data_IF_619989449637
#
_entry.id   IF_619989449637
#
_cell.length_a   1.000
_cell.length_b   1.000
_cell.length_c   1.000
_cell.angle_alpha   90.00
_cell.angle_beta   90.00
_cell.angle_gamma   90.00
#
_symmetry.space_group_name_H-M   'P 1'
#
loop_
_entity.id
_entity.type
_entity.pdbx_description
1 polymer ?
#
# COMPACT_ATOMS: atom_id res chain seq x y z
N UNK A 1 30.69 -14.69 19.51
CA UNK A 1 30.71 -13.34 19.21
C UNK A 1 30.71 -12.09 20.17
N UNK A 2 31.84 -11.21 20.01
CA UNK A 2 31.94 -10.16 20.56
C UNK A 2 30.67 -9.44 21.12
N UNK A 3 31.21 -9.22 22.49
CA UNK A 3 30.35 -8.72 23.68
C UNK A 3 30.71 -7.25 23.65
N UNK A 4 29.58 -5.96 24.11
CA UNK A 4 29.44 -4.87 24.60
C UNK A 4 30.91 -4.76 25.40
N UNK A 5 31.04 -5.94 26.88
CA UNK A 5 32.42 -5.46 27.22
C UNK A 5 33.60 -6.04 26.93
N UNK A 6 33.66 -6.90 25.66
CA UNK A 6 34.54 -6.69 24.88
C UNK A 6 35.35 -5.72 24.04
N UNK A 7 34.06 -5.23 23.67
CA UNK A 7 34.67 -4.04 23.02
C UNK A 7 35.43 -2.90 23.89
N UNK A 8 34.45 -2.79 25.31
CA UNK A 8 34.84 -1.76 26.08
C UNK A 8 36.11 -1.83 27.04
N UNK A 9 36.58 -3.56 27.25
CA UNK A 9 38.06 -3.82 27.67
C UNK A 9 38.98 -3.38 26.34
N UNK A 10 38.44 -3.64 25.17
CA UNK A 10 39.36 -3.18 24.14
C UNK A 10 39.80 -1.74 24.00
N UNK A 11 38.93 -1.05 24.22
CA UNK A 11 38.43 0.39 23.57
C UNK A 11 39.17 1.00 25.26
N UNK A 12 39.45 0.37 26.27
CA UNK A 12 39.77 1.42 27.28
C UNK A 12 38.89 2.00 27.89
N UNK A 13 37.68 1.55 27.84
CA UNK A 13 36.56 2.73 28.47
C UNK A 13 36.04 1.69 29.57
N UNK A 14 35.19 2.09 30.07
CA UNK A 14 33.57 1.64 30.85
C UNK A 14 32.64 0.90 30.25
N UNK A 15 32.07 -0.20 30.07
CA UNK A 15 30.84 -0.63 29.65
C UNK A 15 29.89 0.14 29.38
N UNK A 16 29.41 1.59 30.50
CA UNK A 16 28.63 2.60 30.21
C UNK A 16 29.01 3.37 29.18
N UNK A 17 30.32 3.92 28.99
CA UNK A 17 31.14 4.81 27.90
C UNK A 17 30.94 3.95 26.83
N UNK A 18 31.10 2.86 26.25
CA UNK A 18 31.13 2.17 25.21
C UNK A 18 29.82 2.22 24.54
N UNK A 19 28.54 2.07 25.62
CA UNK A 19 27.73 2.08 25.04
C UNK A 19 27.27 3.58 24.88
N UNK A 20 27.07 4.71 25.43
CA UNK A 20 27.34 5.65 25.13
C UNK A 20 28.00 5.89 23.95
N UNK A 21 28.86 5.72 23.49
CA UNK A 21 29.54 5.90 22.36
C UNK A 21 29.03 5.45 21.22
N UNK A 22 28.60 4.28 21.06
CA UNK A 22 27.89 3.24 20.19
C UNK A 22 26.52 4.16 20.00
N UNK A 23 25.89 4.18 20.82
CA UNK A 23 24.44 4.67 20.74
C UNK A 23 24.62 6.03 20.28
N UNK A 24 25.37 6.84 20.79
CA UNK A 24 25.04 8.45 20.18
C UNK A 24 24.65 9.50 21.73
N UNK A 25 24.24 8.70 22.49
CA UNK A 25 23.73 9.07 23.68
C UNK A 25 24.45 9.45 24.42
N UNK A 26 24.66 10.82 25.26
CA UNK A 26 25.53 11.07 26.18
C UNK A 26 26.68 11.93 26.10
N UNK A 27 27.24 12.55 27.00
CA UNK A 27 28.61 12.92 27.29
C UNK A 27 29.43 12.37 26.65
N UNK A 28 30.07 12.02 25.69
CA UNK A 28 31.23 10.82 25.16
C UNK A 28 31.70 11.73 24.27
N UNK A 29 33.61 11.99 24.31
CA UNK A 29 33.94 12.94 23.01
C UNK A 29 34.12 12.14 21.72
N UNK A 30 34.23 13.22 20.77
CA UNK A 30 34.47 12.42 19.52
C UNK A 30 35.19 11.44 19.13
N UNK A 31 36.26 11.78 20.03
CA UNK A 31 37.43 10.44 19.71
C UNK A 31 37.26 9.52 20.61
N UNK A 32 36.43 9.58 21.04
CA UNK A 32 36.03 8.31 21.82
C UNK A 32 34.77 7.56 21.28
N UNK A 33 34.09 8.13 20.44
CA UNK A 33 32.81 7.87 19.83
C UNK A 33 33.84 7.03 18.57
N UNK A 34 34.93 7.82 17.76
CA UNK A 34 35.29 7.21 16.63
C UNK A 34 36.12 5.80 17.20
N UNK A 35 37.11 5.79 18.24
CA UNK A 35 37.64 4.48 19.29
C UNK A 35 36.79 3.28 19.09
N UNK A 36 35.69 3.90 19.90
CA UNK A 36 34.94 2.44 20.02
C UNK A 36 34.25 2.18 18.79
N UNK A 37 33.51 2.74 18.14
CA UNK A 37 33.30 2.54 16.42
C UNK A 37 34.26 1.33 15.89
N UNK A 38 35.45 1.90 15.80
CA UNK A 38 36.59 1.50 15.19
C UNK A 38 36.63 0.30 15.45
N UNK A 39 36.78 -0.23 16.90
CA UNK A 39 37.51 -1.51 17.85
C UNK A 39 35.78 -2.53 17.69
N UNK A 40 34.33 -1.85 17.90
CA UNK A 40 33.19 -2.74 17.86
C UNK A 40 32.84 -3.09 15.90
N UNK A 41 33.53 -2.60 14.76
CA UNK A 41 33.62 -2.90 13.64
C UNK A 41 34.26 -3.94 13.60
N UNK A 42 35.88 -3.58 14.16
CA UNK A 42 36.84 -4.55 13.63
C UNK A 42 36.78 -5.85 14.36
N UNK A 43 35.91 -5.80 15.50
CA UNK A 43 35.61 -7.15 16.42
C UNK A 43 34.12 -7.58 15.89
N UNK A 44 33.77 -7.15 14.75
CA UNK A 44 32.34 -7.58 14.46
C UNK A 44 31.19 -7.72 14.89
N UNK A 45 31.04 -6.65 16.64
CA UNK A 45 30.14 -6.30 17.09
C UNK A 45 28.90 -5.59 16.39
N UNK A 46 28.26 -6.54 16.57
CA UNK A 46 26.37 -5.77 16.13
C UNK A 46 25.68 -5.45 17.55
N UNK A 47 25.17 -3.84 17.77
CA UNK A 47 24.54 -3.75 18.56
C UNK A 47 23.68 -5.00 19.32
N UNK A 48 23.04 -5.10 20.27
CA UNK A 48 21.89 -6.18 20.00
C UNK A 48 20.51 -4.94 20.45
N UNK A 49 19.52 -5.09 19.41
CA UNK A 49 18.51 -3.88 19.24
C UNK A 49 17.61 -4.07 20.52
N UNK A 50 17.73 -5.09 21.47
CA UNK A 50 16.89 -5.37 22.47
C UNK A 50 17.82 -4.21 24.11
N UNK A 51 19.60 -4.40 23.57
CA UNK A 51 19.80 -3.54 24.68
C UNK A 51 20.08 -1.94 24.28
N UNK A 52 19.68 -1.27 22.96
CA UNK A 52 19.28 -0.27 22.36
C UNK A 52 18.25 0.25 22.54
N UNK A 53 17.15 -0.50 22.48
CA UNK A 53 15.77 -0.17 23.09
C UNK A 53 15.35 0.47 24.84
N UNK A 54 16.12 -0.89 25.36
CA UNK A 54 16.57 -0.47 26.79
C UNK A 54 16.52 0.48 27.13
N UNK A 55 17.56 1.35 26.50
CA UNK A 55 18.32 2.95 26.32
C UNK A 55 17.99 3.89 25.58
N UNK A 56 16.97 3.81 24.59
CA UNK A 56 16.33 4.66 23.99
C UNK A 56 14.85 4.50 24.57
N UNK A 57 14.11 3.56 24.91
CA UNK A 57 12.81 3.66 25.10
C UNK A 57 12.17 3.45 23.86
N UNK A 58 12.69 3.32 22.43
CA UNK A 58 12.60 2.48 21.33
C UNK A 58 13.22 1.37 20.66
N UNK A 59 12.16 0.71 19.82
CA UNK A 59 13.11 -0.45 19.20
C UNK A 59 13.48 -0.47 18.38
N UNK A 60 12.88 1.12 17.23
CA UNK A 60 13.64 1.30 16.27
C UNK A 60 12.59 -0.29 15.02
N UNK A 61 11.66 0.01 15.25
CA UNK A 61 10.88 -1.34 14.22
C UNK A 61 9.42 -0.80 14.20
N UNK A 62 8.64 -0.95 12.60
CA UNK A 62 7.70 -0.29 12.64
C UNK A 62 6.61 -1.48 12.09
N UNK A 63 5.76 -2.02 12.73
CA UNK A 63 4.74 -2.84 11.86
C UNK A 63 4.11 -2.06 10.95
N UNK A 64 4.29 -3.25 9.40
CA UNK A 64 3.36 -2.72 8.20
C UNK A 64 1.65 -4.28 8.42
N UNK A 65 0.74 -3.49 8.57
CA UNK A 65 -0.33 -4.64 8.69
C UNK A 65 -1.02 -4.34 7.43
N UNK A 66 -1.11 -5.46 6.72
CA UNK A 66 -1.62 -5.48 5.31
C UNK A 66 -2.66 -6.62 4.95
N UNK A 67 -3.60 -6.62 4.47
CA UNK A 67 -4.64 -7.62 3.97
C UNK A 67 -3.59 -9.26 2.54
N UNK A 68 -3.08 -8.32 2.57
CA UNK A 68 -2.18 -9.31 1.22
C UNK A 68 -0.94 -8.84 1.24
N UNK A 69 0.29 -9.74 0.57
CA UNK A 69 1.36 -9.82 0.51
C UNK A 69 2.07 -10.15 -1.05
N UNK A 70 1.09 -10.54 -1.89
CA UNK A 70 1.61 -11.43 -2.95
C UNK A 70 0.61 -10.78 -4.00
N UNK A 71 0.17 -9.23 -4.11
CA UNK A 71 -0.56 -8.74 -5.24
C UNK A 71 0.30 -7.51 -5.49
N UNK A 72 0.63 -7.26 -7.02
CA UNK A 72 1.37 -6.04 -7.01
C UNK A 72 0.97 -5.04 -6.58
N UNK A 73 0.13 -4.28 -5.90
CA UNK A 73 -0.44 -2.93 -5.68
C UNK A 73 0.66 -3.52 -4.20
N UNK A 74 -0.01 -4.49 -2.84
CA UNK A 74 0.34 -4.61 -1.76
C UNK A 74 2.13 -4.47 -1.79
N UNK A 75 2.45 -5.53 -3.03
CA UNK A 75 4.57 -5.76 -2.67
C UNK A 75 4.92 -4.18 -3.07
N UNK A 76 4.49 -3.94 -4.03
CA UNK A 76 4.95 -2.35 -4.19
C UNK A 76 5.07 -1.13 -3.42
N UNK A 77 3.82 -1.38 -2.58
CA UNK A 77 4.04 -0.88 -1.39
C UNK A 77 5.02 -0.34 -0.07
N UNK A 78 5.16 -2.11 -0.21
CA UNK A 78 5.70 -2.57 0.96
C UNK A 78 7.00 -2.32 0.71
N UNK A 79 7.47 -2.62 -0.79
CA UNK A 79 9.13 -2.41 -0.78
C UNK A 79 9.66 -1.04 -0.87
N UNK A 80 8.44 0.08 -1.14
CA UNK A 80 8.84 1.81 -0.69
C UNK A 80 8.48 1.87 0.92
N UNK A 81 7.86 1.24 1.71
CA UNK A 81 8.18 1.16 3.01
C UNK A 81 9.18 0.93 3.08
N UNK A 82 9.78 -0.59 3.32
CA UNK A 82 10.68 -0.93 3.19
C UNK A 82 12.23 -0.41 3.18
N UNK A 83 12.43 0.14 2.04
CA UNK A 83 13.46 1.14 1.48
C UNK A 83 13.45 2.21 2.17
N UNK A 84 12.10 2.96 3.10
CA UNK A 84 12.15 3.76 3.42
C UNK A 84 12.84 3.91 4.63
N UNK A 85 12.26 2.81 5.43
CA UNK A 85 12.71 2.60 6.78
C UNK A 85 14.32 2.02 6.80
N UNK A 86 14.95 1.62 5.95
CA UNK A 86 15.80 1.03 6.04
C UNK A 86 16.86 1.94 6.09
N UNK A 87 16.64 2.90 5.18
CA UNK A 87 17.06 4.53 4.72
C UNK A 87 17.04 5.09 6.23
N UNK A 88 16.13 5.06 6.74
CA UNK A 88 15.94 5.78 8.72
C UNK A 88 16.66 5.03 9.41
N UNK A 89 16.90 3.48 8.94
CA UNK A 89 17.84 2.67 10.35
C UNK A 89 16.64 2.25 11.32
N UNK A 90 15.32 2.01 10.97
CA UNK A 90 14.26 1.17 11.21
C UNK A 90 14.17 -0.19 10.75
N UNK A 91 13.66 -1.21 11.28
CA UNK A 91 13.71 -2.33 10.67
C UNK A 91 12.05 -2.33 10.60
N UNK A 92 11.67 -3.41 9.39
CA UNK A 92 10.03 -3.73 9.10
C UNK A 92 9.51 -4.71 9.94
N UNK A 93 8.21 -4.94 10.26
CA UNK A 93 8.05 -5.92 11.14
C UNK A 93 6.35 -6.48 10.10
N UNK A 94 6.17 -7.29 9.18
CA UNK A 94 4.83 -7.80 8.12
C UNK A 94 4.08 -8.16 8.86
N UNK A 95 3.15 -7.88 9.04
CA UNK A 95 1.76 -8.76 9.74
C UNK A 95 0.75 -8.76 8.41
N UNK A 96 0.53 -9.85 8.02
CA UNK A 96 -0.64 -10.18 7.57
C UNK A 96 -2.33 -10.12 8.08
N UNK A 97 -2.98 -9.65 8.07
CA UNK A 97 -4.59 -9.95 8.64
C UNK A 97 -5.46 -9.89 7.33
N UNK A 98 -6.25 -11.24 7.98
CA UNK A 98 -7.58 -11.56 7.37
C UNK A 98 -8.48 -11.46 8.03
N UNK A 99 -9.91 -11.77 7.56
CA UNK A 99 -10.87 -11.69 7.85
C UNK A 99 -11.59 -12.49 9.12
N UNK A 100 -10.64 -13.08 9.76
CA UNK A 100 -10.56 -14.31 10.97
C UNK A 100 -10.27 -13.14 12.23
N UNK A 101 -11.54 -13.11 12.69
CA UNK A 101 -11.34 -12.29 14.05
C UNK A 101 -10.17 -12.49 15.23
N UNK A 102 -10.18 -13.65 15.38
CA UNK A 102 -9.57 -14.26 16.47
C UNK A 102 -8.04 -13.99 16.02
N UNK A 103 -7.36 -13.88 14.89
CA UNK A 103 -6.30 -13.59 14.32
C UNK A 103 -6.44 -11.93 14.43
N UNK A 104 -7.09 -11.03 14.69
CA UNK A 104 -7.14 -9.73 14.95
C UNK A 104 -7.24 -9.47 15.95
N UNK A 105 -8.00 -10.10 16.71
CA UNK A 105 -7.42 -10.14 18.43
C UNK A 105 -6.33 -10.52 18.83
N UNK A 106 -5.81 -11.35 18.29
CA UNK A 106 -4.23 -11.82 18.64
C UNK A 106 -2.99 -10.27 18.30
N UNK A 107 -3.58 -10.08 16.63
CA UNK A 107 -2.59 -8.76 16.30
C UNK A 107 -2.61 -7.44 17.40
N UNK A 108 -4.13 -7.23 17.47
CA UNK A 108 -3.96 -6.13 18.40
C UNK A 108 -3.99 -5.83 19.72
N UNK A 109 -4.29 -7.19 20.23
CA UNK A 109 -4.31 -7.19 21.85
C UNK A 109 -2.71 -7.66 22.10
N UNK A 110 -2.18 -8.24 20.85
CA UNK A 110 -0.76 -8.63 21.79
C UNK A 110 0.21 -8.26 21.36
N UNK A 111 0.46 -8.45 19.56
CA UNK A 111 1.70 -8.59 18.58
C UNK A 111 2.10 -6.84 18.65
N UNK A 112 1.04 -5.75 18.39
CA UNK A 112 1.20 -4.77 18.13
C UNK A 112 1.30 -3.89 19.25
N UNK A 113 1.19 -4.68 20.59
CA UNK A 113 1.43 -3.22 22.15
C UNK A 113 2.45 -4.06 22.92
N UNK A 114 3.24 -4.97 22.33
CA UNK A 114 4.42 -5.37 23.07
C UNK A 114 4.92 -4.18 22.27
N UNK A 115 6.25 -3.69 23.36
CA UNK A 115 7.43 -2.85 23.32
C UNK A 115 8.10 -2.99 22.33
N UNK A 116 8.00 -4.31 21.15
CA UNK A 116 8.91 -4.46 20.04
C UNK A 116 8.19 -3.92 18.29
N UNK A 117 7.45 -3.00 18.75
CA UNK A 117 6.54 -1.97 18.03
C UNK A 117 7.12 -0.70 18.49
N UNK A 118 7.37 0.32 17.42
CA UNK A 118 7.01 1.98 17.77
C UNK A 118 5.77 2.57 17.41
N UNK A 119 5.70 2.51 16.11
CA UNK A 119 4.36 2.82 15.23
C UNK A 119 3.95 1.66 14.15
N UNK A 120 2.61 2.04 13.71
CA UNK A 120 1.87 1.12 12.92
C UNK A 120 1.45 1.95 11.66
N UNK A 121 1.88 0.97 10.55
CA UNK A 121 1.38 1.81 9.36
C UNK A 121 0.16 0.26 8.78
N UNK A 122 -0.66 0.78 8.76
CA UNK A 122 -2.17 0.15 8.66
C UNK A 122 -2.42 0.19 6.66
N UNK A 123 -1.82 -1.22 5.95
CA UNK A 123 -2.24 -0.71 4.32
C UNK A 123 -3.66 -1.48 4.04
N UNK A 124 -4.65 -0.04 3.59
CA UNK A 124 -5.93 -0.71 2.75
C UNK A 124 -6.43 -1.83 4.21
N UNK A 125 -6.90 -0.90 5.12
CA UNK A 125 -7.40 -1.91 6.30
C UNK A 125 -8.33 -1.19 7.37
N UNK A 126 -9.22 -1.20 7.28
CA UNK A 126 -10.29 -0.68 8.26
C UNK A 126 -9.78 -1.08 10.12
N UNK A 127 -9.59 0.08 10.58
CA UNK A 127 -9.30 0.20 11.94
C UNK A 127 -10.34 0.49 12.78
N UNK A 128 -10.62 -0.22 13.89
CA UNK A 128 -11.45 0.46 14.74
C UNK A 128 -11.72 1.54 15.45
N UNK A 129 -11.84 2.38 15.93
CA UNK A 129 -12.04 3.50 16.49
C UNK A 129 -11.30 2.79 18.08
N UNK A 130 -11.96 2.25 18.55
CA UNK A 130 -11.08 1.04 19.79
C UNK A 130 -9.83 0.77 19.72
N UNK A 131 -9.23 0.04 18.17
CA UNK A 131 -7.93 -0.10 18.39
C UNK A 131 -7.34 0.93 18.06
N UNK A 132 -7.60 2.12 17.51
CA UNK A 132 -7.14 3.55 17.48
C UNK A 132 -6.44 3.35 18.78
N UNK A 133 -8.04 3.80 19.28
CA UNK A 133 -7.61 4.62 21.04
C UNK A 133 -6.85 3.77 21.74
N UNK A 134 -6.70 2.33 22.07
CA UNK A 134 -6.01 1.57 22.09
C UNK A 134 -4.24 1.67 21.62
N UNK A 135 -3.90 2.05 20.53
CA UNK A 135 -2.64 2.02 20.43
C UNK A 135 -2.44 3.26 20.22
N UNK A 136 -2.77 4.49 20.77
CA UNK A 136 -2.52 5.52 20.99
C UNK A 136 -2.56 6.11 22.38
N UNK A 137 -3.08 5.34 23.09
CA UNK A 137 -2.77 5.16 24.89
C UNK A 137 -1.56 4.57 25.35
N UNK A 138 -0.81 4.09 24.03
CA UNK A 138 0.73 3.42 24.46
C UNK A 138 1.66 4.11 23.83
N UNK A 139 0.79 5.69 23.42
CA UNK A 139 1.79 6.20 22.29
C UNK A 139 2.55 5.80 21.04
N UNK A 140 2.35 4.90 20.16
CA UNK A 140 2.19 4.06 19.29
C UNK A 140 1.20 5.01 18.17
N UNK A 141 1.48 5.47 17.02
CA UNK A 141 1.25 6.49 16.51
C UNK A 141 0.80 5.27 15.51
N UNK A 142 -0.59 5.55 14.48
CA UNK A 142 -0.76 4.77 13.41
C UNK A 142 -0.74 5.59 12.32
N UNK A 143 -0.46 5.31 11.20
CA UNK A 143 -0.45 6.05 9.48
C UNK A 143 -1.36 4.68 8.81
N UNK A 144 -2.64 5.30 8.17
CA UNK A 144 -2.85 4.96 7.11
C UNK A 144 -3.08 4.92 5.51
N UNK A 145 -2.68 4.11 4.88
CA UNK A 145 -3.07 3.96 3.27
C UNK A 145 -4.11 3.08 2.99
N UNK A 146 -4.54 4.36 1.96
CA UNK A 146 -6.01 3.74 0.93
C UNK A 146 -7.37 3.86 1.86
N UNK A 147 -7.14 4.19 2.76
CA UNK A 147 -8.53 4.92 2.96
C UNK A 147 -8.35 5.85 4.49
N UNK A 148 -9.83 6.38 4.52
CA UNK A 148 -9.77 7.55 5.89
C UNK A 148 -9.80 6.56 7.31
N UNK A 149 -9.21 6.98 7.96
CA UNK A 149 -9.28 6.18 9.34
C UNK A 149 -9.88 7.56 10.36
N UNK A 150 -10.79 7.55 11.09
CA UNK A 150 -11.18 8.80 11.95
C UNK A 150 -9.65 8.57 13.19
N UNK A 151 -9.25 10.44 13.11
CA UNK A 151 -8.44 10.71 13.98
C UNK A 151 -6.82 10.01 13.57
N UNK A 152 -6.66 9.71 12.50
CA UNK A 152 -5.65 8.79 11.75
C UNK A 152 -4.96 9.58 10.92
N UNK A 153 -3.66 10.24 10.66
CA UNK A 153 -3.19 10.27 9.60
C UNK A 153 -2.84 9.03 8.30
N UNK A 154 -3.85 9.67 7.05
CA UNK A 154 -4.13 8.62 6.33
C UNK A 154 -3.46 9.31 4.71
N UNK A 155 -3.18 8.43 4.04
CA UNK A 155 -2.91 8.84 3.10
C UNK A 155 -3.76 7.94 1.46
N UNK A 156 -4.86 8.41 1.09
CA UNK A 156 -5.63 7.68 -0.24
C UNK A 156 -5.63 8.29 -1.20
N UNK A 157 -6.43 7.65 -2.41
CA UNK A 157 -6.85 8.21 -3.65
C UNK A 157 -8.37 8.47 -3.50
N UNK A 158 -8.58 9.26 -4.41
CA UNK A 158 -10.60 8.98 -4.57
C UNK A 158 -10.65 8.22 -5.43
N UNK A 159 -10.93 6.61 -4.70
CA UNK A 159 -11.44 5.61 -5.71
C UNK A 159 -12.55 6.15 -6.62
N UNK A 160 -13.16 6.42 -6.00
CA UNK A 160 -14.65 7.20 -6.71
C UNK A 160 -14.60 7.78 -8.12
N UNK A 161 -13.59 9.02 -8.09
CA UNK A 161 -13.17 9.95 -8.62
C UNK A 161 -12.61 9.44 -9.71
N UNK A 162 -11.20 8.57 -9.27
CA UNK A 162 -10.69 7.98 -10.34
C UNK A 162 -11.12 7.28 -11.20
N UNK A 163 -12.28 6.36 -10.84
CA UNK A 163 -12.93 4.68 -11.65
C UNK A 163 -14.23 5.82 -12.39
N UNK A 164 -14.33 7.27 -12.32
CA UNK A 164 -14.95 7.66 -12.91
C UNK A 164 -14.07 8.50 -14.15
N UNK A 165 -13.19 9.03 -13.99
CA UNK A 165 -12.06 9.56 -14.55
C UNK A 165 -11.37 8.14 -15.77
N UNK A 166 -11.81 7.08 -15.18
CA UNK A 166 -11.36 5.80 -16.58
C UNK A 166 -12.61 5.61 -17.01
N UNK A 167 -13.74 5.85 -16.75
CA UNK A 167 -15.23 5.92 -17.47
C UNK A 167 -15.56 6.56 -18.62
N UNK A 168 -14.74 7.97 -17.51
CA UNK A 168 -15.11 8.77 -18.45
C UNK A 168 -14.07 9.36 -20.03
N UNK A 169 -12.59 8.24 -19.65
CA UNK A 169 -11.75 8.52 -20.57
C UNK A 169 -12.57 7.40 -22.09
N UNK A 170 -13.36 6.29 -21.69
CA UNK A 170 -13.38 5.45 -22.53
C UNK A 170 -15.26 6.11 -23.25
N UNK A 171 -15.72 6.46 -22.42
CA UNK A 171 -16.84 7.35 -22.94
C UNK A 171 -16.36 8.28 -24.18
N UNK A 172 -15.70 9.13 -23.52
CA UNK A 172 -15.29 10.25 -24.47
C UNK A 172 -14.64 9.49 -26.15
N UNK A 173 -14.15 8.53 -26.01
CA UNK A 173 -13.76 7.30 -27.54
C UNK A 173 -15.28 6.85 -28.29
N UNK A 174 -16.36 7.04 -27.97
CA UNK A 174 -17.31 6.37 -28.58
C UNK A 174 -17.55 5.86 -27.80
N UNK A 175 -17.51 5.04 -26.72
CA UNK A 175 -17.99 3.73 -26.25
C UNK A 175 -19.21 3.85 -25.02
N UNK A 176 -20.28 3.32 -25.55
CA UNK A 176 -21.44 3.33 -24.46
C UNK A 176 -21.85 1.85 -23.56
N UNK A 177 -21.04 0.43 -24.39
CA UNK A 177 -21.33 -0.60 -24.08
C UNK A 177 -19.81 -0.86 -22.93
N UNK A 178 -20.05 -0.64 -21.76
CA UNK A 178 -18.52 -0.46 -21.04
C UNK A 178 -19.53 -1.44 -19.74
N UNK A 179 -18.61 -2.13 -18.96
CA UNK A 179 -18.27 -3.38 -18.43
C UNK A 179 -17.50 -2.78 -17.09
N UNK A 180 -17.66 -2.98 -16.00
CA UNK A 180 -16.75 -3.08 -14.60
C UNK A 180 -16.74 -3.96 -14.15
N UNK A 181 -15.42 -4.66 -14.58
CA UNK A 181 -14.45 -5.43 -13.77
C UNK A 181 -13.82 -5.54 -12.20
N UNK A 182 -14.86 -5.71 -11.06
CA UNK A 182 -14.46 -5.41 -9.93
C UNK A 182 -14.67 -6.44 -9.06
N UNK A 183 -13.80 -6.14 -7.42
CA UNK A 183 -13.29 -6.95 -6.46
C UNK A 183 -15.35 -7.13 -5.75
N UNK A 184 -15.36 -8.22 -5.03
CA UNK A 184 -16.11 -8.74 -4.30
C UNK A 184 -16.47 -7.68 -3.35
N UNK A 185 -18.33 -7.12 -3.89
CA UNK A 185 -18.45 -6.53 -2.60
C UNK A 185 -19.12 -6.50 -1.30
N UNK A 186 -19.16 -7.83 -0.47
CA UNK A 186 -19.62 -8.36 0.06
C UNK A 186 -18.46 -8.23 1.40
N UNK A 187 -16.99 -8.86 1.16
CA UNK A 187 -16.01 -9.50 1.83
C UNK A 187 -15.12 -8.04 1.66
N UNK A 188 -15.52 -6.55 2.54
CA UNK A 188 -14.87 -5.97 2.37
C UNK A 188 -13.65 -5.75 3.51
N UNK A 189 -12.25 -6.05 3.57
CA UNK A 189 -11.24 -5.46 4.82
C UNK A 189 -11.32 -4.59 4.58
N UNK A 190 -11.08 -3.75 2.83
CA UNK A 190 -10.38 -2.85 2.28
C UNK A 190 -11.24 -1.29 2.55
N UNK A 191 -11.65 -0.73 3.13
CA UNK A 191 -12.19 0.71 2.98
C UNK A 191 -13.37 1.40 1.95
N UNK A 192 -13.91 -0.23 1.30
CA UNK A 192 -14.92 0.15 0.26
C UNK A 192 -14.08 0.58 -1.15
N UNK A 193 -13.11 0.29 -0.85
CA UNK A 193 -12.20 0.71 -2.45
C UNK A 193 -13.10 0.18 -3.36
N UNK A 194 -13.55 -1.21 -3.83
CA UNK A 194 -14.05 -1.66 -4.96
C UNK A 194 -15.64 -1.17 -4.34
N UNK A 195 -16.28 -0.81 -3.79
CA UNK A 195 -17.49 -0.30 -4.21
C UNK A 195 -17.73 1.44 -4.46
N UNK A 196 -16.37 1.85 -4.15
CA UNK A 196 -16.42 3.44 -4.50
C UNK A 196 -16.13 3.39 -5.95
N UNK A 197 -14.89 2.39 -6.56
CA UNK A 197 -14.58 2.18 -7.92
C UNK A 197 -15.99 1.95 -8.88
N UNK A 198 -17.21 0.95 -8.34
CA UNK A 198 -18.13 0.79 -9.19
C UNK A 198 -18.87 1.93 -8.84
N UNK A 199 -19.13 2.84 -8.13
CA UNK A 199 -19.66 4.07 -7.58
C UNK A 199 -19.45 5.07 -8.83
N UNK A 200 -18.16 5.15 -8.69
CA UNK A 200 -17.72 6.11 -9.81
C UNK A 200 -17.91 5.49 -11.07
N UNK A 201 -17.90 4.22 -11.66
CA UNK A 201 -18.19 3.93 -13.01
C UNK A 201 -19.45 3.78 -13.18
N UNK A 202 -20.56 3.97 -12.39
CA UNK A 202 -21.65 3.90 -12.73
C UNK A 202 -21.92 5.32 -12.28
N UNK A 203 -21.83 6.36 -12.03
CA UNK A 203 -21.87 8.10 -12.09
C UNK A 203 -21.62 8.09 -13.30
N UNK A 204 -20.56 7.85 -13.96
CA UNK A 204 -20.44 8.53 -15.52
C UNK A 204 -21.11 7.93 -16.86
N UNK A 205 -21.57 6.41 -16.09
CA UNK A 205 -22.66 5.52 -17.40
C UNK A 205 -23.53 6.51 -17.20
N UNK A 206 -24.04 6.63 -15.77
CA UNK A 206 -25.67 7.53 -15.60
C UNK A 206 -25.64 9.39 -16.07
N UNK A 207 -24.18 9.83 -16.15
CA UNK A 207 -24.31 11.01 -16.85
C UNK A 207 -23.93 11.41 -18.13
N UNK A 208 -23.69 10.01 -18.73
CA UNK A 208 -24.08 9.80 -20.15
C UNK A 208 -25.19 9.28 -20.57
N UNK A 209 -25.84 8.86 -20.00
CA UNK A 209 -27.26 8.24 -20.58
C UNK A 209 -27.10 6.70 -21.18
N UNK A 210 -26.06 6.08 -20.54
CA UNK A 210 -25.59 4.64 -21.41
C UNK A 210 -25.52 3.73 -19.96
N UNK A 211 -26.43 3.79 -18.71
CA UNK A 211 -26.51 3.16 -17.52
C UNK A 211 -27.00 1.64 -17.90
N UNK A 212 -26.63 0.33 -17.71
CA UNK A 212 -27.24 -0.33 -18.03
C UNK A 212 -27.34 -1.28 -17.00
N UNK A 213 -28.24 -2.58 -17.19
CA UNK A 213 -28.36 -3.73 -16.22
C UNK A 213 -27.52 -4.62 -16.98
N UNK A 214 -26.15 -5.47 -15.90
CA UNK A 214 -25.18 -5.84 -15.90
C UNK A 214 -23.81 -5.59 -16.47
N UNK A 215 -24.03 -4.61 -16.28
CA UNK A 215 -22.25 -3.67 -15.76
C UNK A 215 -21.70 -3.68 -15.20
N UNK A 216 -21.66 -5.25 -14.13
CA UNK A 216 -20.44 -5.38 -13.35
C UNK A 216 -20.82 -6.64 -13.52
N UNK A 217 -18.92 -6.91 -12.94
CA UNK A 217 -18.57 -8.51 -12.86
C UNK A 217 -17.55 -8.58 -11.84
N UNK A 218 -18.51 -8.84 -10.66
CA UNK A 218 -17.51 -9.47 -9.41
C UNK A 218 -16.07 -10.59 -10.32
N UNK A 219 -15.03 -10.58 -10.27
CA UNK A 219 -13.87 -10.89 -9.94
C UNK A 219 -12.85 -11.21 -8.79
N UNK A 220 -11.76 -12.00 -8.60
CA UNK A 220 -10.91 -12.02 -8.18
C UNK A 220 -10.06 -11.22 -8.35
N UNK A 221 -9.94 -10.23 -7.39
CA UNK A 221 -8.59 -9.09 -7.90
C UNK A 221 -7.07 -9.53 -8.20
N UNK A 222 -6.98 -10.28 -8.95
CA UNK A 222 -5.72 -11.12 -10.13
C UNK A 222 -6.19 -11.03 -11.27
N UNK A 223 -4.66 -10.95 -11.83
CA UNK A 223 -4.50 -11.18 -13.40
C UNK A 223 -5.48 -12.94 -13.94
N UNK A 224 -5.16 -13.60 -12.57
CA UNK A 224 -6.07 -15.27 -13.20
C UNK A 224 -7.43 -15.01 -13.26
N UNK A 225 -8.18 -13.73 -12.53
CA UNK A 225 -9.43 -13.65 -12.09
C UNK A 225 -9.94 -12.87 -13.14
N UNK A 226 -9.45 -11.80 -13.58
CA UNK A 226 -9.25 -10.89 -14.62
C UNK A 226 -9.36 -11.53 -16.05
N UNK A 227 -8.57 -12.67 -16.21
CA UNK A 227 -9.02 -13.76 -17.59
C UNK A 227 -9.69 -14.36 -17.70
N UNK A 228 -10.65 -15.26 -16.24
CA UNK A 228 -11.22 -16.06 -16.28
C UNK A 228 -12.99 -14.94 -16.38
N UNK A 229 -13.01 -13.91 -16.06
CA UNK A 229 -14.40 -13.20 -16.36
C UNK A 229 -13.94 -12.51 -17.57
N UNK A 230 -13.23 -12.60 -18.39
CA UNK A 230 -12.72 -12.03 -19.75
C UNK A 230 -13.00 -13.29 -20.68
N UNK A 231 -12.67 -14.36 -20.51
CA UNK A 231 -12.87 -15.73 -21.42
C UNK A 231 -14.57 -15.86 -21.09
N UNK A 232 -14.91 -15.50 -20.09
CA UNK A 232 -16.88 -15.41 -19.80
C UNK A 232 -17.37 -14.43 -20.48
N UNK A 233 -16.84 -13.47 -20.36
CA UNK A 233 -17.80 -11.92 -20.53
C UNK A 233 -17.86 -11.76 -21.93
N UNK A 234 -16.52 -12.10 -22.73
CA UNK A 234 -15.92 -11.97 -24.10
C UNK A 234 -16.16 -12.72 -25.06
N UNK A 235 -16.50 -14.07 -24.91
CA UNK A 235 -17.37 -15.27 -25.45
C UNK A 235 -18.84 -15.14 -26.21
N UNK A 236 -18.70 -14.48 -25.66
CA UNK A 236 -20.55 -14.05 -26.43
C UNK A 236 -20.31 -12.83 -27.45
N UNK A 237 -20.03 -13.20 -28.58
CA UNK A 237 -19.98 -12.22 -30.16
C UNK A 237 -21.48 -11.14 -29.43
N UNK A 238 -22.45 -11.00 -29.03
CA UNK A 238 -23.78 -10.80 -29.80
C UNK A 238 -23.93 -9.30 -28.14
N UNK A 239 -23.34 -10.09 -26.71
CA UNK A 239 -23.49 -9.17 -26.09
C UNK A 239 -22.50 -9.09 -25.29
N UNK A 240 -20.45 -8.76 -26.24
CA UNK A 240 -19.80 -8.45 -25.81
C UNK A 240 -20.12 -6.91 -25.80
N UNK A 241 -19.22 -6.28 -24.67
CA UNK A 241 -18.70 -4.96 -24.39
C UNK A 241 -17.71 -4.52 -25.42
N UNK A 242 -17.91 -3.44 -25.36
CA UNK A 242 -17.00 -2.44 -26.40
C UNK A 242 -15.55 -2.09 -25.27
N UNK A 243 -15.69 -1.80 -24.45
CA UNK A 243 -14.95 -1.61 -23.30
C UNK A 243 -15.36 -2.21 -21.54
N UNK A 244 -13.91 -2.40 -21.10
CA UNK A 244 -13.62 -2.89 -20.00
C UNK A 244 -12.72 -1.99 -19.24
N UNK A 245 -13.81 -1.26 -17.86
CA UNK A 245 -12.93 -0.71 -17.05
C UNK A 245 -13.02 -1.92 -15.48
N UNK A 246 -10.99 -1.70 -15.44
CA UNK A 246 -11.24 -3.06 -14.93
C UNK A 246 -10.30 -2.08 -12.97
N UNK A 247 -10.68 -2.90 -12.35
CA UNK A 247 -10.78 -2.52 -10.67
C UNK A 247 -9.18 -2.47 -10.57
N UNK A 248 -8.32 -2.88 -11.31
CA UNK A 248 -6.74 -3.01 -11.18
C UNK A 248 -5.85 -3.13 -12.48
N UNK A 249 -4.63 -3.03 -12.66
CA UNK A 249 -3.99 -3.62 -13.98
C UNK A 249 -3.75 -4.80 -13.72
N UNK A 250 -3.50 -5.79 -12.90
CA UNK A 250 -3.85 -7.05 -12.77
C UNK A 250 -4.71 -7.56 -13.21
N UNK A 251 -5.95 -7.17 -12.64
CA UNK A 251 -7.33 -7.74 -13.72
C UNK A 251 -7.42 -7.01 -15.02
N UNK A 252 -7.36 -6.31 -15.40
CA UNK A 252 -7.08 -5.69 -17.28
C UNK A 252 -5.94 -6.19 -17.76
N UNK A 253 -4.41 -7.03 -17.19
CA UNK A 253 -3.88 -7.53 -18.04
C UNK A 253 -4.75 -8.93 -18.59
N UNK A 254 -5.26 -9.85 -16.89
CA UNK A 254 -5.76 -10.70 -17.23
C UNK A 254 -7.21 -10.94 -18.50
N UNK A 255 -7.76 -10.06 -18.45
CA UNK A 255 -9.00 -9.12 -19.34
C UNK A 255 -7.66 -9.16 -20.63
N UNK A 256 -7.27 -8.44 -21.28
CA UNK A 256 -5.86 -8.26 -21.86
C UNK A 256 -6.27 -10.22 -22.66
N UNK A 257 -5.23 -10.79 -21.78
CA UNK A 257 -4.45 -11.92 -22.20
C UNK A 257 -5.89 -12.85 -22.67
N UNK A 258 -7.46 -12.31 -21.89
CA UNK A 258 -8.38 -13.58 -22.43
C UNK A 258 -9.03 -12.78 -23.64
N UNK A 259 -9.12 -11.16 -24.23
CA UNK A 259 -9.40 -10.72 -25.51
C UNK A 259 -8.34 -11.33 -26.64
N UNK A 260 -7.29 -11.34 -25.96
CA UNK A 260 -5.65 -12.11 -27.63
C UNK A 260 -6.45 -13.64 -27.11
N UNK A 261 -6.54 -14.30 -26.41
CA UNK A 261 -6.82 -15.79 -26.28
C UNK A 261 -8.08 -16.49 -27.34
N UNK A 262 -9.18 -15.10 -27.35
CA UNK A 262 -10.30 -15.42 -28.19
C UNK A 262 -10.13 -14.21 -29.81
N UNK A 263 -8.72 -14.53 -29.82
CA UNK A 263 -8.30 -13.57 -31.41
C UNK A 263 -9.13 -12.12 -31.08
N UNK A 264 -9.66 -11.56 -30.29
CA UNK A 264 -9.80 -9.83 -30.67
C UNK A 264 -8.55 -9.32 -29.67
N UNK A 265 -8.59 -8.23 -30.82
CA UNK A 265 -7.71 -7.20 -30.73
C UNK A 265 -7.95 -6.09 -29.77
N UNK A 266 -6.78 -5.62 -29.16
CA UNK A 266 -7.30 -4.58 -28.23
C UNK A 266 -6.54 -3.35 -28.71
N UNK A 267 -6.25 -2.12 -29.09
CA UNK A 267 -8.28 -1.66 -28.80
C UNK A 267 -9.17 -2.27 -29.91
N UNK A 268 -8.95 -2.09 -30.63
CA UNK A 268 -9.33 -2.61 -32.61
C UNK A 268 -11.34 -3.37 -32.17
N UNK A 269 -11.10 -4.43 -31.19
CA UNK A 269 -12.60 -4.79 -31.08
C UNK A 269 -13.03 -4.45 -29.65
N UNK A 270 -12.18 -4.06 -28.46
CA UNK A 270 -12.41 -3.87 -27.40
C UNK A 270 -10.96 -2.94 -26.54
N UNK A 271 -11.87 -2.00 -25.83
CA UNK A 271 -10.59 -1.04 -24.94
C UNK A 271 -10.82 -1.78 -23.62
N UNK A 272 -9.57 -1.89 -23.00
CA UNK A 272 -9.69 -1.77 -21.84
C UNK A 272 -8.67 -0.62 -20.85
N UNK A 273 -8.93 -0.63 -19.77
CA UNK A 273 -8.24 0.25 -18.84
C UNK A 273 -8.14 0.38 -17.53
N UNK A 274 -7.45 0.41 -16.83
CA UNK A 274 -6.85 -0.16 -15.28
C UNK A 274 -6.86 0.49 -14.42
N UNK A 275 -6.33 0.60 -13.15
CA UNK A 275 -5.54 1.38 -12.20
C UNK A 275 -4.65 0.54 -11.70
N UNK A 276 -3.35 1.47 -11.08
CA UNK A 276 -2.21 1.20 -10.68
C UNK A 276 -0.64 1.90 -11.10
N UNK A 277 -0.82 1.42 -12.30
CA UNK A 277 0.19 2.41 -13.16
C UNK A 277 1.38 0.78 -13.09
N UNK A 278 1.07 -0.45 -13.36
CA UNK A 278 1.96 -1.63 -13.36
C UNK A 278 3.18 -1.76 -14.41
N UNK A 279 4.23 -1.94 -14.16
CA UNK A 279 5.28 -2.22 -15.29
C UNK A 279 4.78 -3.12 -16.01
N UNK A 280 4.31 -4.20 -15.93
CA UNK A 280 3.70 -5.19 -17.03
C UNK A 280 2.81 -4.33 -17.70
N UNK A 281 1.41 -3.91 -17.13
CA UNK A 281 1.08 -2.84 -17.94
C UNK A 281 1.69 -2.42 -18.99
N UNK A 282 2.35 -1.62 -18.50
CA UNK A 282 3.16 -0.28 -19.44
C UNK A 282 3.72 -1.41 -20.52
N UNK A 283 4.81 -2.45 -20.73
CA UNK A 283 5.13 -3.19 -21.39
C UNK A 283 3.90 -3.72 -22.35
N UNK A 284 2.79 -4.13 -22.10
CA UNK A 284 1.87 -4.56 -22.67
C UNK A 284 0.81 -3.30 -23.04
N UNK A 285 1.20 -2.00 -23.44
CA UNK A 285 0.55 -0.59 -23.65
C UNK A 285 -0.91 -0.74 -23.22
N UNK A 286 -1.15 -0.88 -21.76
CA UNK A 286 -2.07 -0.77 -20.99
C UNK A 286 -2.00 0.89 -20.36
N UNK A 287 -3.57 1.56 -20.80
CA UNK A 287 -3.96 2.23 -20.34
C UNK A 287 -4.38 2.39 -19.00
N UNK A 288 -3.26 3.31 -18.05
CA UNK A 288 -4.22 3.19 -16.70
C UNK A 288 -3.98 4.51 -15.85
N UNK A 289 -4.88 4.52 -14.87
CA UNK A 289 -4.61 5.67 -13.94
C UNK A 289 -3.85 5.01 -12.41
N UNK A 290 -2.25 6.03 -12.63
CA UNK A 290 -1.08 5.52 -11.96
C UNK A 290 -1.20 6.21 -10.76
N UNK A 291 -1.04 5.57 -9.63
CA UNK A 291 -1.24 6.27 -8.39
C UNK A 291 -0.07 6.27 -7.76
N UNK A 292 1.27 6.02 -8.31
CA UNK A 292 2.78 5.65 -7.91
C UNK A 292 2.70 5.38 -6.77
N UNK A 293 2.30 3.82 -6.30
CA UNK A 293 2.41 3.14 -5.21
C UNK A 293 3.71 3.12 -4.55
N UNK A 294 4.38 3.33 -4.88
CA UNK A 294 6.29 2.64 -3.95
C UNK A 294 5.97 4.16 -2.99
N UNK A 295 5.55 5.19 -3.84
CA UNK A 295 5.83 6.46 -3.15
C UNK A 295 4.86 6.76 -1.49
N UNK A 296 3.67 6.15 -1.84
CA UNK A 296 2.74 6.21 -0.98
C UNK A 296 3.60 5.49 0.11
N UNK A 297 3.46 4.41 0.38
CA UNK A 297 4.56 3.64 1.23
C UNK A 297 5.87 4.27 1.93
N UNK A 298 6.51 5.43 1.05
CA UNK A 298 7.60 6.24 1.71
C UNK A 298 7.13 7.77 2.51
N UNK A 299 5.91 8.14 1.63
CA UNK A 299 5.47 9.25 2.59
C UNK A 299 5.04 8.71 3.82
N UNK A 300 4.20 7.47 3.57
CA UNK A 300 3.46 6.86 5.17
C UNK A 300 4.68 6.35 6.40
N UNK A 301 5.68 6.26 6.29
CA UNK A 301 6.90 6.34 6.95
C UNK A 301 7.69 7.14 7.16
N UNK A 302 7.56 8.59 5.90
CA UNK A 302 7.77 10.00 6.74
C UNK A 302 6.87 10.33 7.38
N UNK A 303 5.60 10.32 8.00
CA UNK A 303 4.42 10.60 8.43
C UNK A 303 4.52 9.71 9.59
N UNK A 304 5.20 8.49 9.49
CA UNK A 304 5.22 7.76 11.52
C UNK A 304 6.27 8.17 11.62
N UNK A 305 7.50 8.58 11.50
CA UNK A 305 8.17 8.94 11.99
C UNK A 305 8.85 10.49 12.57
N UNK A 306 8.01 11.50 11.74
CA UNK A 306 7.55 12.24 12.43
C UNK A 306 6.53 12.17 13.71
N UNK A 307 5.97 11.68 13.68
CA UNK A 307 4.70 11.54 14.86
C UNK A 307 5.37 10.95 16.04
N UNK A 308 6.72 9.74 15.49
CA UNK A 308 7.80 8.96 16.73
C UNK A 308 8.04 10.23 17.21
N UNK A 309 8.95 11.88 16.39
CA UNK A 309 9.90 12.56 16.93
C UNK A 309 8.89 13.74 17.59
N UNK A 310 7.49 13.75 17.63
CA UNK A 310 6.54 14.47 18.74
C UNK A 310 5.75 15.43 17.75
N UNK A 311 5.75 15.29 17.19
CA UNK A 311 4.69 16.34 16.12
C UNK A 311 3.60 15.76 16.32
N UNK A 312 2.37 16.72 17.03
CA UNK A 312 1.49 16.47 17.01
C UNK A 312 0.65 16.36 15.75
N UNK A 313 -0.24 15.57 15.52
CA UNK A 313 -1.47 15.33 14.53
C UNK A 313 -1.87 16.60 14.96
N UNK A 314 -2.02 17.60 13.82
CA UNK A 314 -2.66 18.71 13.80
C UNK A 314 -3.76 18.60 14.32
N UNK A 315 -4.44 19.46 14.86
CA UNK A 315 -5.92 19.28 15.80
C UNK A 315 -6.98 20.03 14.47
N UNK A 316 -6.33 19.91 13.13
CA UNK A 316 -7.32 20.04 12.30
C UNK A 316 -7.86 18.70 11.56
N UNK A 317 -8.89 19.02 11.45
CA UNK A 317 -10.21 18.00 10.51
C UNK A 317 -9.35 17.39 9.21
N UNK A 318 -8.03 17.85 8.59
CA UNK A 318 -7.06 17.51 7.72
C UNK A 318 -6.10 16.44 7.31
N UNK A 319 -6.15 15.21 8.36
CA UNK A 319 -5.53 14.30 8.79
C UNK A 319 -5.94 13.16 7.96
N UNK A 320 -6.40 13.24 6.87
CA UNK A 320 -6.43 12.58 5.18
C UNK A 320 -6.22 13.19 4.23
N UNK A 321 -4.83 12.75 3.62
CA UNK A 321 -4.07 13.47 2.39
C UNK A 321 -4.32 12.48 1.18
N UNK A 322 -5.22 13.46 0.65
CA UNK A 322 -5.62 12.77 -1.36
C UNK A 322 -3.96 13.36 -1.98
N UNK A 323 -4.15 11.64 -2.39
CA UNK A 323 -2.43 11.76 -3.23
C UNK A 323 -3.05 11.87 -4.85
N UNK A 324 -2.34 12.00 -5.84
CA UNK A 324 -2.45 12.54 -6.89
C UNK A 324 -2.46 11.41 -7.83
N UNK A 325 -3.68 11.17 -8.85
CA UNK A 325 -3.44 10.06 -9.86
C UNK A 325 -3.80 10.35 -11.35
N UNK A 326 -2.84 10.29 -12.09
CA UNK A 326 -2.45 10.45 -13.31
C UNK A 326 -2.81 9.26 -14.43
N UNK A 327 -3.66 9.90 -15.53
CA UNK A 327 -4.11 8.94 -16.53
C UNK A 327 -2.97 8.83 -17.33
N UNK A 328 -2.65 7.53 -18.01
CA UNK A 328 -1.26 7.54 -18.99
C UNK A 328 -1.79 6.85 -20.11
N UNK A 329 -2.35 7.71 -21.40
CA UNK A 329 -2.80 7.06 -21.82
C UNK A 329 -2.00 6.18 -22.56
N UNK A 330 -2.08 4.78 -23.34
CA UNK A 330 -1.56 4.00 -23.90
C UNK A 330 -2.04 3.35 -25.43
N UNK A 331 -2.09 2.01 -25.79
CA UNK A 331 -2.35 1.15 -26.83
C UNK A 331 -3.55 0.74 -26.84
N UNK A 332 -4.11 0.43 -25.34
CA UNK A 332 -5.42 -0.74 -25.03
C UNK A 332 -6.38 0.24 -24.85
N UNK A 333 -6.43 1.49 -25.50
CA UNK A 333 -7.80 2.32 -25.68
C UNK A 333 -7.76 2.91 -27.04
N UNK A 334 -8.90 3.10 -27.14
CA UNK A 334 -8.95 3.60 -28.77
C UNK A 334 -10.20 3.93 -29.09
N UNK A 335 -10.71 4.71 -30.09
CA UNK A 335 -12.63 5.09 -30.86
C UNK A 335 -12.70 3.37 -30.73
N UNK A 336 -14.33 3.64 -30.79
CA UNK A 336 -15.32 2.59 -30.91
C UNK A 336 -15.29 2.12 -32.46
N UNK A 337 -15.08 0.99 -32.57
CA UNK A 337 -15.19 0.24 -34.32
C UNK A 337 -16.66 0.37 -34.40
N UNK A 338 -17.06 1.14 -35.39
CA UNK A 338 -18.03 0.86 -36.15
C UNK A 338 -18.65 0.21 -36.66
#
# INVERSE_FOLDING_TARGET
MATLADVARKAGVSKSTASRALSGHGSVSLATKKRVAAIAKEMGFVASSAAESLATGRSKNIALVTPFVNRWFYSEVIDGVEAALIGAGYDLTLYRLTDNEEQRRALFDYFLVRKGVDAVIALTLYITDDEVARLDSLGKPIVGIGGKIPGVSTFFIDDRVVARRQTEHLISLGHTRLVHFGGDLEHQLDFEVHAGRLKGFRDAMERAGHSRDNDFVAVDVSTSGGYEAGMRVLADPTNRPTGIVAVSDEVAIGAMMAAYRLGLSVPGDLSIIGIDGHPLGEALGLTTMVQHVSKQGAIAVSQALALLGGMSASDDDDLAMELPVDLKIRRSTGPVSV
#
